data_IF_037419273139
#
_entry.id   IF_037419273139
#
_cell.length_a   1.000
_cell.length_b   1.000
_cell.length_c   1.000
_cell.angle_alpha   90.00
_cell.angle_beta   90.00
_cell.angle_gamma   90.00
#
_symmetry.space_group_name_H-M   'P 1'
#
loop_
_entity.id
_entity.type
_entity.pdbx_description
1 polymer ?
#
# COMPACT_ATOMS: atom_id res chain seq x y z
N UNK A 1 -24.42 -0.34 -19.15
CA UNK A 1 -23.54 0.38 -19.89
C UNK A 1 -22.13 -0.07 -18.74
N UNK A 2 -21.33 -0.86 -19.39
CA UNK A 2 -19.73 -1.45 -19.25
C UNK A 2 -18.93 -0.39 -19.66
N UNK A 3 -18.65 0.41 -18.78
CA UNK A 3 -17.60 1.58 -19.45
C UNK A 3 -15.79 0.47 -19.55
N UNK A 4 -15.65 0.52 -20.62
CA UNK A 4 -14.08 -0.26 -20.66
C UNK A 4 -13.39 1.16 -20.45
N UNK A 5 -12.96 0.91 -19.12
CA UNK A 5 -11.92 1.19 -18.85
C UNK A 5 -10.02 1.61 -19.94
N UNK A 6 -9.80 2.16 -20.37
CA UNK A 6 -8.60 2.13 -21.46
C UNK A 6 -7.52 2.24 -20.09
N UNK A 7 -6.64 1.12 -20.81
CA UNK A 7 -4.88 1.00 -20.10
C UNK A 7 -4.59 2.32 -20.34
N UNK A 8 -4.42 2.89 -18.92
CA UNK A 8 -3.49 3.85 -18.34
C UNK A 8 -2.26 3.64 -18.72
N UNK A 9 -1.59 4.87 -19.54
CA UNK A 9 0.32 3.91 -20.41
C UNK A 9 0.96 4.08 -19.08
N UNK A 10 0.91 5.05 -17.88
CA UNK A 10 2.01 5.27 -16.96
C UNK A 10 2.25 3.81 -16.32
N UNK A 11 1.01 3.21 -16.05
CA UNK A 11 0.74 1.32 -15.02
C UNK A 11 0.88 0.44 -16.19
N UNK A 12 0.56 1.01 -17.39
CA UNK A 12 0.31 -0.30 -18.61
C UNK A 12 1.51 -1.56 -18.38
N UNK A 13 2.56 -0.95 -18.32
CA UNK A 13 3.72 -1.72 -18.27
C UNK A 13 3.85 -2.76 -16.95
N UNK A 14 3.04 -3.10 -15.78
CA UNK A 14 3.23 -3.03 -14.39
C UNK A 14 2.08 -4.66 -14.54
N UNK A 15 2.91 -5.78 -13.69
CA UNK A 15 2.06 -6.97 -13.85
C UNK A 15 0.76 -6.73 -12.85
N UNK A 16 -0.04 -7.49 -12.83
CA UNK A 16 -1.68 -7.05 -11.98
C UNK A 16 -1.06 -7.70 -10.29
N UNK A 17 -0.11 -8.11 -10.41
CA UNK A 17 0.29 -8.35 -8.70
C UNK A 17 0.82 -6.56 -8.07
N UNK A 18 1.82 -6.29 -9.25
CA UNK A 18 1.99 -5.41 -8.98
C UNK A 18 0.96 -4.02 -8.69
N UNK A 19 0.37 -3.89 -9.73
CA UNK A 19 -0.30 -3.36 -9.52
C UNK A 19 -1.58 -2.91 -8.35
N UNK A 20 -1.86 -3.92 -8.05
CA UNK A 20 -2.20 -4.69 -6.67
C UNK A 20 -1.43 -3.92 -5.19
N UNK A 21 -0.21 -4.23 -5.28
CA UNK A 21 1.28 -3.15 -4.76
C UNK A 21 0.96 -1.93 -4.62
N UNK A 22 0.62 -1.06 -5.61
CA UNK A 22 0.66 -0.25 -5.70
C UNK A 22 -0.43 0.58 -5.10
N UNK A 23 -1.64 0.06 -5.37
CA UNK A 23 -2.73 0.29 -5.04
C UNK A 23 -3.44 0.51 -3.49
N UNK A 24 -2.47 -0.75 -2.69
CA UNK A 24 -2.37 -0.45 -1.20
C UNK A 24 -1.67 0.21 -0.35
N UNK A 25 -0.59 1.08 -1.49
CA UNK A 25 0.76 2.50 -1.10
C UNK A 25 -0.53 3.11 -1.45
N UNK A 26 -1.39 3.43 -2.33
CA UNK A 26 -2.44 3.98 -2.13
C UNK A 26 -3.68 4.88 -1.11
N UNK A 27 -3.57 3.71 -0.47
CA UNK A 27 -4.43 3.40 0.44
C UNK A 27 -3.57 3.41 2.21
N UNK A 28 -2.77 3.53 2.49
CA UNK A 28 -2.36 3.68 3.44
C UNK A 28 -2.69 5.37 4.26
N UNK A 29 -3.39 4.50 5.95
CA UNK A 29 -3.48 5.58 6.65
C UNK A 29 -2.54 6.82 6.59
N UNK A 30 -3.01 8.00 6.79
CA UNK A 30 -2.16 9.31 6.57
C UNK A 30 -0.62 9.62 7.30
N UNK A 31 -0.79 8.98 8.56
CA UNK A 31 0.18 9.20 9.72
C UNK A 31 1.43 7.81 9.60
N UNK A 32 0.77 6.86 8.41
CA UNK A 32 1.98 5.54 7.90
C UNK A 32 2.73 6.32 7.17
N UNK A 33 2.04 6.63 6.26
CA UNK A 33 2.73 7.17 4.80
C UNK A 33 3.78 8.29 5.31
N UNK A 34 3.74 9.31 6.31
CA UNK A 34 4.33 10.26 7.11
C UNK A 34 5.46 9.96 7.66
N UNK A 35 5.06 8.90 8.70
CA UNK A 35 6.07 8.12 9.04
C UNK A 35 7.26 7.03 8.19
N UNK A 36 6.70 6.69 7.30
CA UNK A 36 7.45 6.36 5.99
C UNK A 36 8.40 6.86 5.38
N UNK A 37 8.12 8.46 4.97
CA UNK A 37 8.97 9.74 4.86
C UNK A 37 9.52 10.10 5.18
N UNK A 38 9.43 10.26 6.69
CA UNK A 38 9.93 10.94 8.07
C UNK A 38 11.36 9.49 8.04
N UNK A 39 11.33 8.33 7.96
CA UNK A 39 11.83 6.81 8.61
C UNK A 39 11.64 7.01 9.58
N UNK A 40 10.78 6.94 10.46
CA UNK A 40 10.25 7.65 11.70
C UNK A 40 8.90 5.86 11.56
N UNK A 41 9.21 5.28 10.63
CA UNK A 41 8.34 3.89 10.72
C UNK A 41 9.01 2.97 11.69
N UNK A 42 7.97 1.60 12.24
CA UNK A 42 8.47 0.71 13.03
C UNK A 42 9.48 -0.05 12.23
N UNK A 43 10.92 -0.37 13.51
CA UNK A 43 11.73 -0.64 13.01
C UNK A 43 12.01 -2.21 12.06
N UNK A 44 10.69 -2.96 12.37
CA UNK A 44 10.08 -4.34 11.49
C UNK A 44 9.25 -4.05 10.36
N UNK A 45 8.96 -2.83 9.99
CA UNK A 45 8.62 -2.16 8.78
C UNK A 45 9.46 -2.10 7.60
N UNK A 46 9.92 -3.34 6.78
CA UNK A 46 10.47 -3.10 5.51
C UNK A 46 9.80 -2.89 4.32
N UNK A 47 10.45 -2.44 3.65
CA UNK A 47 9.41 -2.35 2.09
C UNK A 47 9.15 -3.33 1.32
N UNK A 48 9.92 -4.66 1.83
CA UNK A 48 9.65 -5.45 0.94
C UNK A 48 8.60 -6.62 2.46
N UNK A 49 8.52 -5.96 3.55
CA UNK A 49 7.04 -6.72 4.21
C UNK A 49 6.23 -6.46 4.10
N UNK A 50 6.50 -4.73 3.91
CA UNK A 50 5.21 -4.53 3.14
C UNK A 50 4.56 -4.59 1.95
N UNK A 51 5.55 -4.74 0.79
CA UNK A 51 4.88 -5.12 -0.47
C UNK A 51 4.64 -6.70 -0.39
N UNK A 52 4.34 -7.41 0.68
CA UNK A 52 4.56 -8.87 1.04
C UNK A 52 3.58 -8.96 1.80
N UNK A 53 2.89 -7.92 2.49
CA UNK A 53 2.16 -7.74 3.14
C UNK A 53 0.11 -7.83 2.80
N UNK A 54 0.27 -9.51 2.11
CA UNK A 54 -1.25 -9.65 1.39
C UNK A 54 -2.21 -9.89 2.48
N UNK A 55 -2.47 -9.21 3.11
CA UNK A 55 -3.65 -9.17 4.39
C UNK A 55 -3.95 -7.75 4.75
N UNK A 56 -2.88 -7.18 4.30
CA UNK A 56 -3.16 -5.42 5.04
C UNK A 56 -4.82 -5.19 5.08
N UNK A 57 -5.20 -4.89 6.48
CA UNK A 57 -7.02 -3.95 6.25
C UNK A 57 -7.16 -2.99 5.75
N UNK A 58 -8.14 -2.77 5.22
CA UNK A 58 -9.12 -1.77 4.94
C UNK A 58 -9.24 -0.39 5.52
N UNK A 59 -9.09 -0.71 7.21
CA UNK A 59 -9.72 -0.04 7.82
C UNK A 59 -7.82 0.25 8.55
N UNK A 60 -8.20 2.31 8.87
CA UNK A 60 -6.87 2.45 9.78
C UNK A 60 -6.39 1.80 10.93
N UNK A 61 -7.09 2.05 11.33
CA UNK A 61 -6.86 1.31 12.84
C UNK A 61 -6.27 -0.25 12.70
N UNK A 62 -7.12 -1.07 12.02
CA UNK A 62 -6.32 -2.15 11.41
C UNK A 62 -4.81 -2.03 11.01
N UNK A 63 -5.05 -1.46 9.83
CA UNK A 63 -3.24 -1.41 9.21
C UNK A 63 -2.00 -0.37 10.15
N UNK A 64 -2.39 0.29 11.00
CA UNK A 64 -1.84 0.34 12.51
C UNK A 64 -1.24 -0.80 13.27
N UNK A 65 -2.27 -1.41 13.74
CA UNK A 65 -2.16 -2.89 14.39
C UNK A 65 -1.26 -3.53 13.24
N UNK A 66 -1.68 -3.93 12.64
CA UNK A 66 -0.79 -4.90 11.72
C UNK A 66 0.25 -4.77 11.18
N UNK A 67 0.83 -2.99 10.88
CA UNK A 67 2.31 -2.82 10.78
C UNK A 67 2.88 -2.30 11.76
N UNK A 68 2.17 -2.51 13.12
CA UNK A 68 2.92 -2.25 14.37
C UNK A 68 3.20 -0.61 14.72
N UNK A 69 2.50 -0.04 14.33
CA UNK A 69 2.05 1.08 14.47
C UNK A 69 1.35 1.36 15.89
N UNK A 70 1.76 2.44 17.04
CA UNK A 70 0.82 2.12 18.57
C UNK A 70 0.32 3.94 18.42
#
# INVERSE_FOLDING_TARGET
MIVEGNEEPTVAHYSKRHLWQLLRIGWLAPDITTAIVEGSQPFGLTGRRFLRASALPLDWEGQRAFLGFS
#
